data_IF_838466293826
#
_entry.id   IF_838466293826
#
_cell.length_a   1.000
_cell.length_b   1.000
_cell.length_c   1.000
_cell.angle_alpha   90.00
_cell.angle_beta   90.00
_cell.angle_gamma   90.00
#
_symmetry.space_group_name_H-M   'P 1'
#
loop_
_entity.id
_entity.type
_entity.pdbx_description
1 polymer ?
#
# COMPACT_ATOMS: atom_id res chain seq x y z
N UNK A 1 7.22 11.68 -5.29
CA UNK A 1 6.96 13.01 -5.74
C UNK A 1 5.63 12.55 -6.44
N UNK A 2 4.31 12.75 -6.80
CA UNK A 2 3.29 12.45 -7.91
C UNK A 2 4.12 12.41 -9.29
N UNK A 3 3.71 11.44 -9.96
CA UNK A 3 4.47 11.10 -11.31
C UNK A 3 3.52 11.63 -12.03
N UNK A 4 3.97 12.85 -12.81
CA UNK A 4 3.69 13.66 -14.16
C UNK A 4 3.08 13.06 -15.11
N UNK A 5 3.31 12.17 -15.75
CA UNK A 5 2.86 11.27 -16.78
C UNK A 5 3.19 9.75 -16.71
N UNK A 6 2.01 9.20 -17.14
CA UNK A 6 2.69 7.50 -17.25
C UNK A 6 1.71 7.11 -18.28
N UNK A 7 2.92 6.29 -18.97
CA UNK A 7 2.50 5.83 -20.68
C UNK A 7 1.39 4.77 -20.79
N UNK A 8 -0.32 5.28 -20.48
CA UNK A 8 -1.23 4.00 -20.23
C UNK A 8 -2.16 5.08 -20.77
N UNK A 9 -3.16 4.30 -21.64
CA UNK A 9 -4.50 5.42 -21.73
C UNK A 9 -5.16 5.65 -20.81
N UNK A 10 -5.44 7.09 -21.30
CA UNK A 10 -6.04 8.28 -20.29
C UNK A 10 -7.85 7.20 -19.79
N UNK A 11 -7.77 7.51 -18.47
CA UNK A 11 -9.55 6.71 -18.01
C UNK A 11 -10.95 7.89 -18.13
N UNK A 12 -11.30 8.07 -18.89
CA UNK A 12 -12.11 8.69 -19.41
C UNK A 12 -13.12 8.80 -18.72
N UNK A 13 -13.40 8.51 -17.25
CA UNK A 13 -14.12 8.27 -16.71
C UNK A 13 -13.32 9.03 -15.22
N UNK A 14 -12.62 9.58 -15.11
CA UNK A 14 -11.92 9.95 -14.19
C UNK A 14 -11.92 11.57 -13.65
N UNK A 15 -12.56 11.45 -12.19
CA UNK A 15 -13.18 12.68 -11.25
C UNK A 15 -14.72 12.29 -10.94
N UNK A 16 -14.93 11.18 -11.06
CA UNK A 16 -16.62 10.77 -10.98
C UNK A 16 -15.95 9.73 -9.88
N UNK A 17 -15.30 9.25 -9.25
CA UNK A 17 -15.09 7.80 -8.74
C UNK A 17 -14.26 8.34 -7.88
N UNK A 18 -13.60 6.98 -6.91
CA UNK A 18 -12.32 7.23 -5.89
C UNK A 18 -11.50 6.00 -5.85
N UNK A 19 -10.71 5.87 -5.34
CA UNK A 19 -9.50 4.42 -4.87
C UNK A 19 -10.01 3.98 -3.71
N UNK A 20 -10.91 3.04 -3.42
CA UNK A 20 -10.70 2.37 -2.30
C UNK A 20 -9.59 1.11 -1.91
N UNK A 21 -9.10 1.28 -0.80
CA UNK A 21 -8.34 -0.23 -0.06
C UNK A 21 -8.67 -0.61 1.08
N UNK A 22 -8.52 -1.84 1.07
CA UNK A 22 -9.10 -2.37 1.94
C UNK A 22 -7.55 -3.29 2.86
N UNK A 23 -7.58 -2.94 4.06
CA UNK A 23 -6.28 -3.96 4.89
C UNK A 23 -7.07 -4.79 5.65
N UNK A 24 -6.94 -5.84 5.79
CA UNK A 24 -7.39 -7.12 7.10
C UNK A 24 -6.54 -7.36 7.47
N UNK A 25 -6.50 -7.71 8.77
CA UNK A 25 -5.45 -8.67 9.67
C UNK A 25 -6.34 -9.49 10.73
N UNK A 26 -5.83 -10.58 10.46
CA UNK A 26 -6.44 -11.81 11.66
C UNK A 26 -4.88 -12.13 12.41
N UNK A 27 -5.05 -11.95 14.17
CA UNK A 27 -3.88 -12.55 14.86
C UNK A 27 -4.40 -13.71 15.21
N UNK A 28 -3.77 -14.56 15.55
CA UNK A 28 -4.08 -16.03 15.82
C UNK A 28 -2.66 -16.42 16.85
N UNK A 29 -2.55 -16.97 17.93
CA UNK A 29 -1.58 -17.21 18.74
C UNK A 29 -0.59 -17.12 18.60
N UNK A 30 -0.04 -17.87 17.47
CA UNK A 30 1.48 -17.80 16.55
C UNK A 30 1.22 -17.76 14.92
N UNK A 31 -0.01 -16.79 14.48
CA UNK A 31 -0.22 -16.68 13.04
C UNK A 31 -0.91 -15.25 12.72
N UNK A 32 -0.12 -14.85 11.73
CA UNK A 32 -1.05 -13.50 11.42
C UNK A 32 -1.07 -13.43 9.94
N UNK A 33 -2.67 -13.92 9.94
CA UNK A 33 -2.74 -13.78 7.97
C UNK A 33 -3.16 -12.24 7.59
N UNK A 34 -2.75 -11.75 6.89
CA UNK A 34 -3.39 -10.61 6.22
C UNK A 34 -3.82 -10.89 4.84
N UNK A 35 -4.62 -9.76 4.09
CA UNK A 35 -4.99 -8.95 2.95
C UNK A 35 -5.00 -7.92 2.77
N UNK A 36 -4.75 -7.89 1.42
CA UNK A 36 -5.09 -6.11 0.78
C UNK A 36 -5.29 -6.35 -0.56
N UNK A 37 -6.29 -5.49 -0.90
CA UNK A 37 -7.03 -5.21 -2.00
C UNK A 37 -7.57 -3.82 -2.01
N UNK A 38 -7.02 -3.57 -3.47
CA UNK A 38 -7.47 -1.90 -4.08
C UNK A 38 -7.75 -2.10 -5.55
N UNK A 39 -7.52 -0.80 -6.46
CA UNK A 39 -7.92 -0.63 -7.87
C UNK A 39 -6.95 -1.99 -8.52
N UNK A 40 -5.64 -2.13 -8.29
CA UNK A 40 -4.74 -2.88 -8.81
C UNK A 40 -3.91 -3.57 -8.70
N UNK A 41 -4.15 -3.72 -7.13
CA UNK A 41 -3.68 -5.08 -6.40
C UNK A 41 -4.46 -5.88 -5.44
N UNK A 42 -4.00 -7.16 -5.29
CA UNK A 42 -4.64 -8.00 -4.05
C UNK A 42 -3.55 -8.95 -3.65
N UNK A 43 -3.49 -8.80 -2.39
CA UNK A 43 -2.27 -9.62 -2.10
C UNK A 43 -2.73 -10.37 -0.70
N UNK A 44 -1.84 -11.63 -0.47
CA UNK A 44 -1.93 -11.83 0.59
C UNK A 44 -0.84 -12.27 1.46
N UNK A 45 -0.79 -12.23 2.82
CA UNK A 45 0.24 -12.31 3.41
C UNK A 45 0.08 -13.13 4.43
N UNK A 46 0.81 -14.04 4.82
CA UNK A 46 1.28 -15.17 6.21
C UNK A 46 2.12 -15.17 7.19
N UNK A 47 2.24 -14.57 8.56
CA UNK A 47 3.35 -14.56 8.67
C UNK A 47 2.87 -15.57 10.65
N UNK A 48 3.96 -16.85 10.78
CA UNK A 48 3.56 -17.48 11.24
C UNK A 48 5.44 -17.20 12.78
N UNK A 49 5.31 -17.12 13.73
CA UNK A 49 5.72 -16.71 15.13
C UNK A 49 6.02 -17.92 15.99
N UNK A 50 6.77 -18.43 16.87
CA UNK A 50 6.86 -18.98 18.03
C UNK A 50 6.89 -18.02 19.06
N UNK A 51 6.41 -16.47 18.99
CA UNK A 51 5.96 -16.05 20.38
C UNK A 51 7.34 -14.79 20.66
N UNK A 52 8.66 -14.86 19.69
CA UNK A 52 9.67 -14.16 20.18
C UNK A 52 9.75 -13.76 18.72
N UNK A 53 10.03 -14.55 17.50
CA UNK A 53 10.57 -14.31 16.02
C UNK A 53 9.81 -14.53 15.05
N UNK A 54 9.75 -14.35 14.08
CA UNK A 54 9.41 -14.81 12.94
C UNK A 54 10.18 -16.17 12.12
N UNK A 55 9.02 -17.24 12.56
CA UNK A 55 9.61 -18.23 12.00
C UNK A 55 9.13 -18.70 10.18
N UNK A 56 8.10 -18.40 10.00
CA UNK A 56 7.87 -18.25 8.46
C UNK A 56 7.03 -17.36 7.74
N UNK A 57 7.24 -17.12 6.09
CA UNK A 57 6.39 -15.80 6.20
C UNK A 57 5.96 -16.90 4.76
N UNK A 58 4.40 -16.81 4.13
CA UNK A 58 4.59 -17.30 3.01
C UNK A 58 3.42 -15.60 2.13
N UNK A 59 3.53 -15.74 1.03
CA UNK A 59 2.99 -14.03 0.41
C UNK A 59 2.61 -14.60 -0.62
N UNK A 60 1.18 -14.29 -1.18
CA UNK A 60 0.58 -14.38 -2.33
C UNK A 60 0.30 -12.91 -3.16
N UNK A 61 0.48 -12.89 -4.47
CA UNK A 61 0.00 -11.99 -5.17
C UNK A 61 -1.04 -12.36 -6.40
N UNK A 62 -2.04 -11.54 -6.33
CA UNK A 62 -3.57 -12.34 -6.74
C UNK A 62 -4.01 -11.05 -7.95
N UNK A 63 -3.56 -9.88 -7.52
CA UNK A 63 -3.75 -9.12 -8.63
C UNK A 63 -2.71 -8.20 -8.62
N UNK A 64 -1.95 -8.29 -9.71
CA UNK A 64 -0.85 -7.90 -10.20
C UNK A 64 -0.70 -6.71 -11.33
N UNK A 65 -0.15 -5.45 -11.14
CA UNK A 65 -0.10 -4.69 -12.29
C UNK A 65 1.06 -5.35 -13.42
N UNK A 66 1.89 -5.96 -13.40
CA UNK A 66 3.71 -6.47 -13.90
C UNK A 66 4.01 -7.72 -13.52
N UNK A 67 4.18 -8.28 -14.78
CA UNK A 67 4.42 -10.15 -15.19
C UNK A 67 5.73 -10.17 -13.86
N UNK A 68 6.42 -8.86 -13.58
CA UNK A 68 7.81 -9.23 -12.55
C UNK A 68 7.02 -8.84 -11.22
N UNK A 69 6.27 -8.73 -10.72
CA UNK A 69 5.07 -8.40 -9.08
C UNK A 69 5.51 -9.79 -8.64
N UNK A 70 4.92 -11.10 -8.80
CA UNK A 70 5.15 -12.19 -8.57
C UNK A 70 6.48 -12.83 -7.81
N UNK A 71 7.54 -12.10 -8.38
CA UNK A 71 8.91 -12.42 -7.69
C UNK A 71 9.24 -11.99 -6.37
N UNK A 72 8.47 -10.75 -6.51
CA UNK A 72 9.04 -9.68 -4.46
C UNK A 72 8.23 -10.28 -3.56
N UNK A 73 7.56 -12.01 -3.65
CA UNK A 73 7.11 -12.69 -2.55
C UNK A 73 8.33 -13.31 -1.60
N UNK A 74 9.40 -13.94 -2.78
CA UNK A 74 10.42 -14.58 -2.63
C UNK A 74 11.60 -13.03 -1.19
N UNK A 75 11.19 -11.67 -1.71
CA UNK A 75 12.18 -10.91 -0.63
C UNK A 75 11.73 -11.34 0.71
N UNK A 76 10.06 -11.49 0.91
CA UNK A 76 9.95 -12.01 2.33
C UNK A 76 10.47 -12.56 2.76
N UNK A 77 11.45 -13.33 2.47
CA UNK A 77 12.03 -14.31 3.35
C UNK A 77 13.15 -13.93 3.84
N UNK A 78 13.60 -12.44 3.70
CA UNK A 78 14.75 -11.44 4.44
C UNK A 78 13.84 -11.18 5.85
N UNK A 79 12.87 -11.26 6.22
CA UNK A 79 11.78 -10.90 7.28
C UNK A 79 12.07 -11.98 8.29
N UNK A 80 12.29 -13.51 8.11
CA UNK A 80 12.26 -14.85 8.81
C UNK A 80 13.71 -14.52 9.55
N UNK A 81 13.65 -14.58 10.97
CA UNK A 81 14.01 -14.85 11.94
C UNK A 81 14.38 -13.36 12.80
N UNK A 82 13.75 -12.10 12.20
CA UNK A 82 13.22 -11.14 12.83
C UNK A 82 12.62 -10.97 14.53
N UNK A 83 12.93 -10.26 15.12
CA UNK A 83 12.16 -10.32 16.59
C UNK A 83 10.46 -9.80 15.83
N UNK A 84 9.64 -10.64 16.46
CA UNK A 84 8.13 -10.01 15.87
C UNK A 84 7.87 -8.72 16.60
N UNK A 85 9.04 -8.54 17.93
CA UNK A 85 8.90 -6.76 18.73
C UNK A 85 9.37 -5.62 18.09
N UNK A 86 10.01 -6.07 16.82
CA UNK A 86 11.04 -5.59 15.57
C UNK A 86 10.01 -3.88 15.30
N UNK A 87 10.16 -2.64 15.97
CA UNK A 87 9.53 -1.54 15.62
C UNK A 87 9.53 -1.30 13.98
N UNK A 88 8.09 -0.31 14.02
CA UNK A 88 7.76 -0.85 11.97
C UNK A 88 9.01 0.13 11.81
N UNK A 89 9.18 1.46 12.14
CA UNK A 89 10.15 2.41 11.47
C UNK A 89 11.48 1.78 11.37
N UNK A 90 12.09 0.32 11.86
CA UNK A 90 13.40 -0.31 11.90
C UNK A 90 13.35 -0.96 10.41
N UNK A 91 11.68 -1.78 10.29
CA UNK A 91 11.79 -1.96 8.74
C UNK A 91 12.01 -1.44 7.39
N UNK A 92 11.86 -0.31 7.53
CA UNK A 92 12.17 0.68 6.85
C UNK A 92 14.15 1.35 6.49
N UNK A 93 14.73 0.95 7.58
CA UNK A 93 16.16 1.17 7.43
C UNK A 93 16.77 0.23 6.50
N UNK A 94 17.98 0.72 6.25
CA UNK A 94 19.32 -0.32 5.81
C UNK A 94 18.75 -0.18 4.07
N UNK A 95 17.54 0.43 3.44
CA UNK A 95 17.35 0.53 2.21
C UNK A 95 16.79 -0.62 1.90
N UNK A 96 16.23 -1.62 2.50
CA UNK A 96 15.44 -2.98 2.11
C UNK A 96 13.82 -2.52 1.65
N UNK A 97 13.67 -1.08 1.40
CA UNK A 97 12.28 -1.11 0.81
C UNK A 97 12.53 -1.20 -0.42
N UNK A 98 13.86 -0.41 -0.88
CA UNK A 98 14.59 -0.61 -2.43
C UNK A 98 14.43 -2.46 -3.17
N UNK A 99 14.03 -3.38 -2.41
CA UNK A 99 13.99 -4.65 -2.49
C UNK A 99 12.81 -5.56 -2.86
N UNK A 100 11.66 -4.77 -2.02
CA UNK A 100 10.70 -5.24 -2.04
C UNK A 100 9.67 -4.68 -2.77
N UNK A 101 8.46 -5.56 -3.31
CA UNK A 101 7.49 -4.55 -3.79
C UNK A 101 6.44 -3.65 -2.18
N UNK A 102 6.87 -2.43 -2.20
CA UNK A 102 6.28 -1.75 -1.13
C UNK A 102 4.73 -1.85 -0.82
N UNK A 103 3.98 -2.47 -1.37
CA UNK A 103 2.56 -2.98 -1.00
C UNK A 103 3.06 -4.32 -0.16
N UNK A 104 3.64 -5.04 -0.64
CA UNK A 104 3.74 -6.60 0.13
C UNK A 104 4.70 -6.48 1.66
N UNK A 105 5.95 -5.78 1.41
CA UNK A 105 6.54 -5.13 2.45
C UNK A 105 5.94 -4.46 3.84
N UNK A 106 4.78 -3.20 3.26
CA UNK A 106 4.27 -2.54 4.21
C UNK A 106 2.87 -3.74 4.90
N UNK A 107 2.55 -4.63 4.00
CA UNK A 107 1.51 -5.87 4.43
C UNK A 107 2.17 -6.99 5.06
N UNK A 108 3.17 -7.24 5.34
CA UNK A 108 4.04 -7.95 5.82
C UNK A 108 4.78 -6.99 7.18
N UNK A 109 4.76 -6.32 7.15
CA UNK A 109 5.40 -4.99 8.58
C UNK A 109 4.30 -5.30 9.32
N UNK A 110 3.03 -4.82 8.80
CA UNK A 110 1.59 -4.85 9.91
C UNK A 110 1.27 -6.23 10.10
N UNK A 111 1.26 -7.46 9.34
CA UNK A 111 1.10 -8.04 10.23
C UNK A 111 2.04 -8.74 10.86
N UNK A 112 3.53 -8.76 10.86
CA UNK A 112 4.48 -8.82 11.89
C UNK A 112 4.18 -7.95 13.25
N UNK A 113 3.89 -6.64 12.86
CA UNK A 113 3.52 -5.73 14.21
C UNK A 113 2.31 -5.96 15.13
N UNK A 114 1.31 -6.84 14.30
CA UNK A 114 -0.03 -7.66 15.16
C UNK A 114 0.51 -9.12 15.70
N UNK A 115 1.64 -9.58 15.54
CA UNK A 115 1.57 -11.33 16.20
C UNK A 115 1.60 -11.05 18.05
N UNK A 116 2.07 -9.88 18.24
CA UNK A 116 2.09 -9.71 19.54
C UNK A 116 0.86 -9.04 20.37
N UNK A 117 0.14 -8.99 19.48
CA UNK A 117 -1.65 -8.94 19.71
C UNK A 117 -2.87 -9.87 19.36
N UNK A 118 -2.67 -11.32 19.92
CA UNK A 118 -3.52 -12.46 19.25
C UNK A 118 -4.85 -12.05 19.66
N UNK A 119 -5.30 -12.80 18.73
CA UNK A 119 -7.12 -13.31 18.99
C UNK A 119 -7.67 -11.47 18.30
N UNK A 120 -7.00 -10.37 17.74
CA UNK A 120 -7.36 -9.56 17.32
C UNK A 120 -7.65 -9.66 15.81
N UNK A 121 -8.82 -8.65 15.36
CA UNK A 121 -9.09 -8.95 13.88
C UNK A 121 -9.37 -7.41 13.77
N UNK A 122 -9.01 -6.63 12.49
CA UNK A 122 -8.42 -5.57 12.31
C UNK A 122 -9.31 -5.47 10.57
N UNK A 123 -10.00 -4.76 10.27
CA UNK A 123 -10.26 -4.28 8.63
C UNK A 123 -10.31 -2.45 8.83
N UNK A 124 -9.13 -2.29 8.15
CA UNK A 124 -9.13 -0.92 7.41
C UNK A 124 -9.67 -0.61 5.96
N UNK A 125 -10.58 0.39 5.99
CA UNK A 125 -10.75 0.78 4.79
C UNK A 125 -10.15 2.33 4.37
N UNK A 126 -9.44 2.43 3.10
CA UNK A 126 -8.99 3.77 3.23
C UNK A 126 -10.11 4.62 2.11
N UNK A 127 -10.10 5.67 1.67
CA UNK A 127 -10.78 5.91 0.31
C UNK A 127 -10.19 7.23 0.21
N UNK A 128 -10.03 7.57 -0.84
CA UNK A 128 -8.88 8.54 -1.73
C UNK A 128 -10.09 9.28 -3.32
N UNK A 129 -10.59 10.07 -3.07
CA UNK A 129 -11.84 10.35 -4.34
C UNK A 129 -10.59 10.94 -5.63
N UNK A 130 -11.10 10.56 -6.75
CA UNK A 130 -10.37 10.99 -7.52
C UNK A 130 -9.98 12.86 -7.66
N UNK A 131 -8.57 13.17 -7.72
CA UNK A 131 -8.54 14.50 -7.54
C UNK A 131 -8.09 15.52 -8.95
N UNK A 132 -9.14 16.21 -8.96
CA UNK A 132 -9.39 16.93 -10.33
C UNK A 132 -8.75 18.63 -10.02
N UNK A 133 -10.11 19.70 -9.92
CA UNK A 133 -9.41 20.95 -9.76
C UNK A 133 -9.41 21.57 -8.10
N UNK A 134 -10.32 20.87 -7.02
CA UNK A 134 -10.42 20.79 -5.94
C UNK A 134 -9.19 20.16 -5.06
N UNK A 135 -8.63 20.63 -3.79
CA UNK A 135 -8.48 19.92 -2.62
C UNK A 135 -9.47 18.56 -2.46
N UNK A 136 -8.84 17.47 -2.19
CA UNK A 136 -10.45 16.27 -1.86
C UNK A 136 -9.79 15.57 -0.31
N UNK A 137 -10.96 15.60 0.24
CA UNK A 137 -11.06 14.38 1.53
C UNK A 137 -10.41 13.28 1.02
N UNK A 138 -9.36 12.44 1.65
CA UNK A 138 -9.09 11.34 2.38
C UNK A 138 -9.41 11.04 3.56
N UNK A 139 -9.81 9.48 3.62
CA UNK A 139 -10.46 9.43 5.00
C UNK A 139 -9.95 7.73 5.10
N UNK A 140 -9.70 7.27 6.42
CA UNK A 140 -9.70 5.74 6.63
C UNK A 140 -10.09 5.24 7.80
N UNK A 141 -11.03 4.20 7.85
CA UNK A 141 -11.64 3.99 9.08
C UNK A 141 -11.04 2.72 9.56
N UNK A 142 -11.44 2.52 10.78
CA UNK A 142 -11.01 0.66 11.52
C UNK A 142 -12.06 0.21 12.07
N UNK A 143 -12.63 -0.76 11.61
CA UNK A 143 -13.02 -1.64 12.00
C UNK A 143 -14.14 -0.97 12.49
N UNK A 144 -14.93 -0.43 10.85
CA UNK A 144 -16.07 0.94 10.81
C UNK A 144 -16.11 2.26 11.02
N UNK A 145 -14.82 2.93 12.18
CA UNK A 145 -14.94 4.01 13.23
C UNK A 145 -13.97 4.53 12.06
N UNK A 146 -14.22 5.98 11.81
CA UNK A 146 -13.85 6.67 11.30
C UNK A 146 -12.39 7.25 12.35
N UNK A 147 -11.13 6.91 11.53
CA UNK A 147 -9.86 7.26 12.87
C UNK A 147 -8.86 8.13 11.92
N UNK A 148 -9.17 8.35 10.80
CA UNK A 148 -8.46 9.68 10.07
C UNK A 148 -9.10 10.33 8.81
N UNK A 149 -8.50 11.62 8.86
CA UNK A 149 -9.43 12.74 7.66
C UNK A 149 -8.42 13.90 7.50
N UNK A 150 -7.91 13.42 6.07
CA UNK A 150 -6.73 14.86 5.57
C UNK A 150 -7.35 15.46 4.34
N UNK A 151 -7.54 16.36 4.18
CA UNK A 151 -7.66 17.53 2.98
C UNK A 151 -6.22 17.42 2.00
N UNK A 152 -6.34 17.11 1.24
CA UNK A 152 -5.00 16.74 0.10
C UNK A 152 -5.03 17.61 -0.67
N UNK A 153 -3.87 18.18 -1.40
CA UNK A 153 -4.06 18.59 -3.06
C UNK A 153 -2.83 18.16 -3.09
N UNK A 154 -2.34 17.41 -4.55
CA UNK A 154 -0.98 17.60 -5.40
C UNK A 154 -0.05 16.59 -4.41
N UNK A 155 -0.54 15.81 -3.59
CA UNK A 155 -0.27 14.96 -2.43
C UNK A 155 0.73 15.57 -1.44
N UNK A 156 0.30 16.83 -1.01
CA UNK A 156 0.32 17.52 0.06
C UNK A 156 -0.70 17.76 0.95
N UNK A 157 -0.70 17.16 2.47
CA UNK A 157 -1.48 17.70 3.27
C UNK A 157 -2.05 18.93 3.58
N UNK A 158 -3.09 19.35 3.11
CA UNK A 158 -3.76 20.85 3.69
C UNK A 158 -4.36 21.07 4.91
N UNK A 159 -5.14 19.89 5.42
CA UNK A 159 -5.60 20.16 6.78
C UNK A 159 -5.63 18.10 7.30
N UNK A 160 -5.32 18.13 8.58
CA UNK A 160 -5.22 19.25 9.45
C UNK A 160 -4.01 20.16 9.61
N UNK A 161 -4.22 21.14 10.11
CA UNK A 161 -3.39 22.65 10.62
C UNK A 161 -2.03 21.76 10.78
N UNK A 162 -1.49 21.11 11.84
CA UNK A 162 -0.63 20.49 12.22
C UNK A 162 0.42 19.66 11.24
N UNK A 163 -0.21 19.15 9.97
CA UNK A 163 0.70 18.24 9.34
C UNK A 163 0.38 18.78 7.66
N UNK A 164 -0.26 20.47 8.18
CA UNK A 164 0.18 21.52 6.68
C UNK A 164 1.52 21.44 5.58
N UNK A 165 1.55 21.12 4.84
CA UNK A 165 2.47 20.86 3.79
C UNK A 165 3.65 19.52 4.03
N UNK A 166 3.48 18.80 4.61
CA UNK A 166 3.62 17.61 4.75
C UNK A 166 3.19 16.33 3.66
N UNK A 167 4.52 16.03 3.02
CA UNK A 167 3.99 15.32 1.98
C UNK A 167 3.88 13.88 2.07
N UNK A 168 2.78 13.19 1.32
CA UNK A 168 2.31 11.60 1.31
C UNK A 168 3.05 10.98 0.33
N UNK A 169 4.12 11.49 -0.48
CA UNK A 169 5.13 10.48 -1.19
C UNK A 169 6.35 10.52 -0.93
N UNK A 170 7.24 10.91 -1.44
CA UNK A 170 8.53 11.27 -1.02
C UNK A 170 9.19 11.51 0.37
N UNK A 171 9.49 10.85 1.58
CA UNK A 171 9.60 11.48 2.70
C UNK A 171 8.67 11.20 4.04
N UNK A 172 7.65 10.76 3.46
CA UNK A 172 6.12 10.26 4.41
C UNK A 172 6.94 9.50 5.10
N UNK A 173 7.44 8.21 5.32
CA UNK A 173 7.55 7.42 6.31
C UNK A 173 8.45 7.98 6.96
N UNK A 174 9.65 9.03 6.57
CA UNK A 174 10.43 9.94 7.33
C UNK A 174 9.72 10.81 8.76
N UNK A 175 8.51 11.88 8.01
CA UNK A 175 8.04 12.21 8.76
C UNK A 175 6.94 11.67 9.84
N UNK A 176 6.46 10.81 9.04
CA UNK A 176 5.06 9.84 9.57
C UNK A 176 5.49 9.48 11.07
N UNK A 177 6.47 8.28 10.57
CA UNK A 177 7.17 7.61 12.02
C UNK A 177 8.20 8.46 13.34
N UNK A 178 7.90 9.74 13.04
CA UNK A 178 8.10 11.13 14.06
C UNK A 178 6.77 11.12 14.92
N UNK A 179 5.43 11.23 13.79
CA UNK A 179 4.97 11.84 14.64
C UNK A 179 3.08 11.15 14.66
N UNK A 180 3.23 9.71 14.33
CA UNK A 180 2.13 9.09 14.55
C UNK A 180 3.33 7.35 14.92
N UNK A 181 2.42 7.20 15.91
CA UNK A 181 2.68 5.53 16.76
C UNK A 181 1.80 4.68 16.48
N UNK A 182 1.80 3.52 16.06
CA UNK A 182 1.40 2.44 16.24
C UNK A 182 0.06 2.51 15.13
N UNK A 183 -1.12 1.81 15.68
CA UNK A 183 -2.36 2.07 15.01
C UNK A 183 -2.49 3.59 13.99
N UNK A 184 -2.25 4.72 14.45
CA UNK A 184 -2.05 5.98 13.71
C UNK A 184 -0.97 5.96 13.13
N UNK A 185 0.55 5.09 13.32
CA UNK A 185 1.10 5.17 11.84
C UNK A 185 0.76 4.16 11.12
N UNK A 186 -0.20 2.59 11.06
CA UNK A 186 -0.46 1.99 10.17
C UNK A 186 -1.66 2.94 9.39
N UNK A 187 -2.83 3.37 9.93
CA UNK A 187 -3.45 4.19 9.19
C UNK A 187 -2.99 5.03 8.16
N UNK A 188 -2.33 5.66 8.76
CA UNK A 188 -1.46 6.75 7.96
C UNK A 188 -0.81 6.17 6.78
N UNK A 189 -0.26 5.15 7.32
CA UNK A 189 0.74 4.60 6.12
C UNK A 189 -0.32 3.96 5.25
N UNK A 190 -1.38 3.31 5.44
CA UNK A 190 -2.41 2.74 4.50
C UNK A 190 -2.77 3.81 3.82
N UNK A 191 -3.39 4.83 4.59
CA UNK A 191 -3.85 6.18 3.58
C UNK A 191 -3.23 6.97 2.15
N UNK A 192 -1.94 7.10 3.19
CA UNK A 192 -1.07 8.00 1.93
C UNK A 192 -0.40 6.99 0.98
N UNK A 193 -0.35 5.04 1.00
CA UNK A 193 -0.38 4.47 -0.15
C UNK A 193 -1.75 4.25 -1.01
N UNK A 194 -2.70 4.72 -0.04
CA UNK A 194 -4.12 4.88 -1.46
C UNK A 194 -4.19 6.17 -2.14
N UNK A 195 -3.76 6.89 -1.47
CA UNK A 195 -3.24 8.38 -2.23
C UNK A 195 -2.55 8.01 -3.69
N UNK A 196 -1.35 7.50 -3.20
CA UNK A 196 -0.70 6.65 -4.64
C UNK A 196 -0.83 5.72 -5.48
N UNK A 197 -2.01 4.66 -4.92
CA UNK A 197 -2.66 3.97 -5.95
C UNK A 197 -3.50 5.02 -6.57
N UNK A 198 -4.62 5.92 -6.02
CA UNK A 198 -5.64 7.00 -6.68
C UNK A 198 -4.74 7.70 -8.16
N UNK A 199 -3.78 8.00 -7.61
CA UNK A 199 -3.09 8.51 -9.44
C UNK A 199 -2.99 7.60 -10.18
N UNK A 200 -2.98 6.30 -10.11
CA UNK A 200 -3.43 5.10 -10.95
C UNK A 200 -4.86 5.71 -11.72
N UNK A 201 -5.66 5.80 -11.25
CA UNK A 201 -6.97 5.91 -11.69
C UNK A 201 -7.22 7.00 -13.03
N UNK A 202 -5.95 7.88 -12.74
CA UNK A 202 -6.04 8.50 -14.35
C UNK A 202 -6.01 7.81 -15.74
N UNK A 203 -5.52 6.81 -15.66
CA UNK A 203 -5.33 5.46 -16.49
C UNK A 203 -6.16 4.31 -16.27
N UNK A 204 -6.18 3.59 -17.71
CA UNK A 204 -6.52 2.40 -17.93
C UNK A 204 -5.63 1.12 -18.01
N UNK A 205 -4.76 1.04 -16.88
CA UNK A 205 -3.62 0.05 -17.03
C UNK A 205 -3.95 -1.33 -17.59
N UNK A 206 -5.21 -1.97 -17.65
CA UNK A 206 -5.57 -2.74 -17.93
C UNK A 206 -5.38 -2.92 -19.34
N UNK A 207 -6.01 -2.02 -20.26
CA UNK A 207 -5.58 -1.22 -21.73
C UNK A 207 -4.30 -1.49 -22.25
N UNK A 208 -2.64 -1.81 -21.62
CA UNK A 208 -1.99 -2.13 -21.56
C UNK A 208 -0.94 -2.93 -21.68
N UNK A 209 -2.01 -4.18 -21.47
CA UNK A 209 -1.61 -5.64 -21.72
C UNK A 209 -0.29 -5.78 -23.04
N UNK A 210 0.95 -6.27 -22.27
CA UNK A 210 2.31 -6.23 -23.06
C UNK A 210 3.32 -5.48 -23.54
N UNK A 211 2.46 -3.80 -22.73
CA UNK A 211 3.79 -3.00 -23.17
C UNK A 211 4.83 -2.89 -22.33
N UNK A 212 5.89 -2.59 -22.41
CA UNK A 212 7.20 -3.34 -21.27
C UNK A 212 6.92 -1.81 -20.21
N UNK A 213 7.39 -2.64 -18.54
CA UNK A 213 6.95 -1.41 -17.77
C UNK A 213 7.73 -0.54 -17.81
N UNK A 214 9.16 -0.60 -18.23
CA UNK A 214 10.10 0.35 -18.03
C UNK A 214 9.74 1.72 -19.46
N UNK A 215 8.29 1.68 -19.85
CA UNK A 215 8.07 2.73 -20.62
C UNK A 215 7.13 3.43 -19.82
N UNK A 216 7.13 3.47 -18.17
CA UNK A 216 6.92 4.42 -17.49
C UNK A 216 8.08 4.52 -16.41
N UNK A 217 9.03 5.69 -16.81
CA UNK A 217 10.38 5.97 -16.38
C UNK A 217 9.79 6.73 -15.06
N UNK A 218 9.17 7.11 -14.79
CA UNK A 218 8.77 8.55 -13.44
C UNK A 218 8.04 6.82 -12.17
N UNK A 219 7.97 5.61 -12.72
CA UNK A 219 7.93 4.30 -11.80
C UNK A 219 9.04 4.02 -11.27
N UNK A 220 10.34 4.21 -11.62
CA UNK A 220 11.47 3.80 -11.75
C UNK A 220 11.71 3.79 -10.31
N UNK A 221 12.11 2.23 -9.32
CA UNK A 221 12.73 3.00 -8.11
C UNK A 221 11.78 2.80 -7.03
N UNK A 222 10.28 2.59 -7.65
CA UNK A 222 9.68 2.47 -6.60
C UNK A 222 9.20 1.58 -5.95
N UNK A 223 9.20 0.41 -6.53
CA UNK A 223 9.18 -1.27 -6.12
C UNK A 223 9.70 -2.16 -6.81
N UNK A 224 9.61 -3.34 -6.14
CA UNK A 224 10.87 -4.18 -6.99
C UNK A 224 10.55 -4.39 -8.35
N UNK A 225 9.11 -4.39 -8.56
CA UNK A 225 9.16 -4.44 -10.58
C UNK A 225 9.62 -3.72 -11.06
N UNK A 226 9.87 -2.15 -10.35
CA UNK A 226 10.31 -1.23 -10.91
C UNK A 226 12.08 -0.99 -10.78
N UNK A 227 12.30 -1.91 -10.22
CA UNK A 227 14.20 -2.08 -9.48
C UNK A 227 14.96 -2.34 -10.50
N UNK A 228 16.00 -2.13 -10.36
CA UNK A 228 17.23 -2.28 -11.15
C UNK A 228 17.37 -4.00 -11.63
N UNK A 229 17.32 -5.11 -13.05
CA UNK A 229 16.92 -5.89 -13.15
C UNK A 229 15.72 -6.34 -13.77
N UNK A 230 14.46 -6.33 -13.07
CA UNK A 230 12.85 -6.26 -13.29
C UNK A 230 12.30 -6.31 -13.88
N UNK A 231 12.19 -4.58 -14.08
CA UNK A 231 12.27 -3.76 -14.88
C UNK A 231 12.21 -4.07 -16.60
N UNK A 232 13.12 -4.38 -16.70
CA UNK A 232 13.74 -4.70 -18.03
C UNK A 232 13.50 -5.81 -18.59
N UNK A 233 12.50 -6.31 -17.76
CA UNK A 233 11.71 -7.45 -18.65
C UNK A 233 10.19 -7.82 -18.13
N UNK A 234 10.12 -6.99 -17.44
CA UNK A 234 8.79 -6.80 -17.00
C UNK A 234 7.58 -6.10 -18.08
N UNK A 235 6.47 -6.66 -18.28
CA UNK A 235 5.28 -6.03 -18.73
C UNK A 235 3.93 -5.87 -17.89
N UNK A 236 3.74 -4.64 -18.77
CA UNK A 236 2.11 -5.14 -18.30
C UNK A 236 1.28 -6.40 -18.21
N UNK A 237 0.56 -6.07 -17.25
CA UNK A 237 0.03 -7.34 -17.21
C UNK A 237 -1.65 -7.37 -17.71
N UNK A 238 -2.27 -5.97 -17.76
CA UNK A 238 -3.33 -5.50 -18.68
C UNK A 238 -4.99 -6.15 -17.40
N UNK A 239 -4.44 -6.43 -16.24
CA UNK A 239 -5.36 -6.64 -15.49
C UNK A 239 -6.53 -5.95 -15.16
N UNK A 240 -7.90 -6.27 -15.06
CA UNK A 240 -8.90 -5.65 -15.31
C UNK A 240 -8.94 -4.79 -13.37
N UNK A 241 -9.14 -3.86 -13.61
CA UNK A 241 -9.14 -3.42 -12.20
C UNK A 241 -10.37 -3.32 -11.54
N UNK A 242 -10.18 -3.84 -10.04
CA UNK A 242 -11.07 -3.85 -9.39
C UNK A 242 -12.03 -2.77 -8.71
N UNK A 243 -13.16 -2.46 -8.78
CA UNK A 243 -14.12 -1.23 -8.58
C UNK A 243 -14.41 -1.60 -7.01
N UNK A 244 -14.29 -1.37 -5.96
CA UNK A 244 -14.66 -1.65 -4.73
C UNK A 244 -15.93 -0.69 -4.26
N UNK A 245 -17.04 -1.02 -3.77
CA UNK A 245 -17.81 0.07 -2.59
C UNK A 245 -17.51 -0.11 -1.60
N UNK A 246 -17.92 1.31 -0.51
CA UNK A 246 -17.72 1.48 0.30
C UNK A 246 -18.48 0.22 1.25
N UNK A 247 -18.30 -0.25 2.07
CA UNK A 247 -18.65 -0.92 3.33
C UNK A 247 -20.40 -0.52 3.45
N UNK A 248 -21.48 -0.79 3.88
CA UNK A 248 -22.44 -0.66 4.53
C UNK A 248 -22.24 -0.26 5.79
N UNK A 249 -22.67 1.03 6.75
CA UNK A 249 -22.14 1.02 7.94
C UNK A 249 -23.78 1.39 8.51
N UNK A 250 -23.49 0.13 9.65
CA UNK A 250 -24.68 0.69 10.50
C UNK A 250 -24.41 1.57 11.07
N UNK A 251 -25.83 2.57 11.67
CA UNK A 251 -25.74 4.10 12.00
C UNK A 251 -25.29 3.80 13.25
#
# INVERSE_FOLDING_TARGET
>A
MRPKQLNFPLNPDYGTGATIRRVSLRAQSNRVNAHLLDNFHEMRCSIVHDCSIVTAITGESVRIPTTACPAAVHQLQSLVGLPISTRTRDFYAGGIARHHCTHLLDLAVMAIGHAQRPSTEILYEAEVPDEVELPVPMTIWRNGRLVCRWLVRQGAILEPLELRGRPLGTGFAAWASLVFEQDQLEAATILARTWLIAIGRRYRPSQAAGRPARDNPEMLGRCYAYSTGPVETAVMTGEKEAHLHRLQREA
#
